data_IF_000223382650
#
_entry.id   IF_000223382650
#
_cell.length_a   1.000
_cell.length_b   1.000
_cell.length_c   1.000
_cell.angle_alpha   90.00
_cell.angle_beta   90.00
_cell.angle_gamma   90.00
#
_symmetry.space_group_name_H-M   'P 1'
#
loop_
_entity.id
_entity.type
_entity.pdbx_description
1 polymer ?
#
# COMPACT_ATOMS: atom_id res chain seq x y z
N UNK A 1 -13.22 -17.39 56.96
CA UNK A 1 -15.02 -17.37 57.66
C UNK A 1 -15.38 -17.53 56.48
N UNK A 2 -15.43 -19.06 56.17
CA UNK A 2 -17.06 -19.62 56.33
C UNK A 2 -17.91 -19.67 55.04
N UNK A 3 -18.58 -20.21 54.52
CA UNK A 3 -19.01 -21.48 54.17
C UNK A 3 -19.98 -21.73 53.01
N UNK A 4 -19.78 -22.46 51.83
CA UNK A 4 -20.76 -23.84 51.84
C UNK A 4 -22.06 -24.03 51.83
N UNK A 5 -22.53 -24.27 50.95
CA UNK A 5 -23.15 -25.53 50.81
C UNK A 5 -23.96 -25.76 49.45
N UNK A 6 -23.89 -26.77 48.82
CA UNK A 6 -24.48 -28.42 48.56
C UNK A 6 -25.44 -27.97 48.25
N UNK A 7 -26.11 -29.05 47.13
CA UNK A 7 -27.54 -29.43 46.42
C UNK A 7 -28.23 -30.03 46.83
N UNK A 8 -28.98 -31.09 46.69
CA UNK A 8 -28.70 -32.29 45.79
C UNK A 8 -30.11 -32.67 44.99
N UNK A 9 -30.12 -33.67 43.83
CA UNK A 9 -30.41 -34.86 43.25
C UNK A 9 -31.86 -35.16 43.24
N UNK A 10 -32.95 -35.76 42.67
CA UNK A 10 -33.34 -36.93 42.02
C UNK A 10 -34.06 -36.78 40.90
N UNK A 11 -34.05 -37.84 39.88
CA UNK A 11 -34.15 -39.45 39.69
C UNK A 11 -35.49 -39.35 39.64
N UNK A 12 -35.91 -39.96 38.36
CA UNK A 12 -36.97 -41.10 37.96
C UNK A 12 -37.78 -40.80 36.81
N UNK A 13 -38.21 -41.84 35.89
CA UNK A 13 -38.00 -42.82 35.62
C UNK A 13 -39.10 -43.63 35.00
N UNK A 14 -39.19 -44.55 33.78
CA UNK A 14 -40.07 -45.47 32.97
C UNK A 14 -40.37 -44.81 31.69
N UNK A 15 -39.84 -45.97 30.60
CA UNK A 15 -39.93 -47.14 29.86
C UNK A 15 -41.65 -47.81 30.11
N UNK A 16 -41.42 -47.60 28.70
CA UNK A 16 -42.49 -48.93 27.74
C UNK A 16 -42.53 -48.23 26.46
N UNK A 17 -42.56 -48.96 25.19
CA UNK A 17 -42.23 -50.35 25.27
C UNK A 17 -43.07 -49.82 23.92
N UNK A 18 -42.89 -51.11 22.57
CA UNK A 18 -43.72 -51.64 21.87
C UNK A 18 -44.06 -51.22 19.97
N UNK A 19 -42.81 -52.40 19.21
CA UNK A 19 -43.73 -52.67 18.51
C UNK A 19 -43.71 -52.27 16.56
N UNK A 20 -42.66 -52.60 15.78
CA UNK A 20 -42.80 -53.77 14.58
C UNK A 20 -43.64 -52.72 13.73
N UNK A 21 -43.32 -52.41 12.63
CA UNK A 21 -44.06 -52.28 11.15
C UNK A 21 -43.20 -51.91 10.18
N UNK A 22 -42.45 -53.12 9.65
CA UNK A 22 -41.80 -53.33 8.08
C UNK A 22 -42.74 -53.44 6.84
N UNK A 23 -42.10 -51.77 6.06
CA UNK A 23 -43.15 -51.72 4.78
C UNK A 23 -41.71 -51.39 4.11
N UNK A 24 -40.74 -52.29 3.27
CA UNK A 24 -40.60 -52.07 2.12
C UNK A 24 -40.86 -51.14 1.06
N UNK A 25 -40.05 -50.46 0.40
CA UNK A 25 -40.93 -49.72 -1.04
C UNK A 25 -39.33 -49.22 -1.70
N UNK A 26 -39.09 -49.50 -2.58
CA UNK A 26 -38.07 -49.55 -3.62
C UNK A 26 -37.93 -47.52 -4.32
N UNK A 27 -36.50 -47.76 -4.39
CA UNK A 27 -35.41 -46.68 -5.19
C UNK A 27 -36.52 -45.28 -6.32
N UNK A 28 -36.55 -44.40 -5.82
CA UNK A 28 -36.43 -43.35 -6.42
C UNK A 28 -35.59 -42.59 -7.13
N UNK A 29 -34.71 -43.03 -7.68
CA UNK A 29 -33.49 -42.37 -9.12
C UNK A 29 -34.54 -41.15 -9.31
N UNK A 30 -34.45 -40.23 -9.00
CA UNK A 30 -34.28 -39.09 -9.70
C UNK A 30 -32.93 -37.80 -10.01
N UNK A 31 -32.86 -38.27 -10.71
CA UNK A 31 -31.46 -37.22 -11.23
C UNK A 31 -32.02 -36.09 -10.31
N UNK A 32 -30.50 -35.69 -9.93
CA UNK A 32 -30.05 -33.92 -9.32
C UNK A 32 -29.26 -33.94 -10.32
N UNK A 33 -29.49 -33.23 -11.28
CA UNK A 33 -28.51 -32.34 -11.77
C UNK A 33 -27.68 -31.70 -11.14
N UNK A 34 -26.19 -32.03 -10.91
CA UNK A 34 -25.37 -31.24 -10.61
C UNK A 34 -25.86 -30.04 -11.33
N UNK A 35 -25.87 -29.05 -10.71
CA UNK A 35 -25.67 -27.66 -11.52
C UNK A 35 -24.34 -27.11 -10.58
N UNK A 36 -23.60 -27.65 -11.36
CA UNK A 36 -21.55 -27.30 -10.87
C UNK A 36 -21.88 -26.06 -11.90
N UNK A 37 -22.50 -24.96 -11.49
CA UNK A 37 -21.94 -23.35 -11.50
C UNK A 37 -20.96 -22.73 -11.32
N UNK A 38 -19.87 -22.85 -11.85
CA UNK A 38 -18.78 -22.22 -11.24
C UNK A 38 -18.54 -21.11 -10.89
N UNK A 39 -18.82 -20.78 -9.24
CA UNK A 39 -19.49 -19.90 -8.79
C UNK A 39 -17.81 -18.96 -7.91
N UNK A 40 -17.32 -18.22 -9.20
CA UNK A 40 -16.39 -17.68 -8.75
C UNK A 40 -15.66 -17.14 -8.04
N UNK A 41 -15.08 -17.30 -7.08
CA UNK A 41 -14.46 -16.80 -5.49
C UNK A 41 -14.42 -15.80 -5.53
N UNK A 42 -15.18 -15.18 -4.02
CA UNK A 42 -15.23 -13.84 -4.39
C UNK A 42 -13.97 -12.77 -4.88
N UNK A 43 -13.08 -13.13 -4.03
CA UNK A 43 -11.97 -12.59 -4.23
C UNK A 43 -11.18 -12.48 -6.04
N UNK A 44 -11.49 -13.91 -6.27
CA UNK A 44 -11.05 -13.46 -8.10
C UNK A 44 -12.25 -12.30 -8.64
N UNK A 45 -13.25 -12.51 -8.27
CA UNK A 45 -13.94 -11.92 -8.74
C UNK A 45 -13.62 -10.31 -9.03
N UNK A 46 -13.25 -9.74 -7.44
CA UNK A 46 -12.71 -8.63 -7.35
C UNK A 46 -11.61 -8.40 -7.80
N UNK A 47 -10.58 -8.99 -8.10
CA UNK A 47 -9.60 -8.81 -9.14
C UNK A 47 -9.96 -8.97 -10.46
N UNK A 48 -10.69 -9.53 -10.74
CA UNK A 48 -11.33 -9.39 -12.39
C UNK A 48 -12.18 -8.06 -12.60
N UNK A 49 -12.64 -7.29 -11.79
CA UNK A 49 -13.18 -6.00 -11.75
C UNK A 49 -11.76 -5.05 -11.22
N UNK A 50 -11.30 -5.05 -10.87
CA UNK A 50 -9.89 -4.34 -10.94
C UNK A 50 -9.24 -4.24 -12.25
N UNK A 51 -8.79 -5.27 -12.69
CA UNK A 51 -8.50 -5.64 -13.81
C UNK A 51 -9.22 -5.08 -15.50
N UNK A 52 -10.51 -4.96 -15.01
CA UNK A 52 -11.65 -4.42 -15.93
C UNK A 52 -11.09 -3.06 -15.93
N UNK A 53 -11.33 -2.33 -14.64
CA UNK A 53 -11.57 -1.21 -14.55
C UNK A 53 -10.09 -0.85 -14.80
N UNK A 54 -8.72 -1.23 -14.91
CA UNK A 54 -7.63 -0.75 -15.06
C UNK A 54 -7.14 -0.75 -16.55
N UNK A 55 -8.13 -1.46 -17.38
CA UNK A 55 -8.08 -1.57 -18.57
C UNK A 55 -8.91 -0.57 -19.15
N UNK A 56 -10.14 -0.37 -18.71
CA UNK A 56 -11.16 0.75 -19.16
C UNK A 56 -11.80 2.11 -18.75
N UNK A 57 -11.07 1.91 -17.37
CA UNK A 57 -11.11 3.33 -16.35
C UNK A 57 -12.44 3.73 -15.80
N UNK A 58 -13.60 3.01 -15.90
CA UNK A 58 -14.67 3.15 -15.40
C UNK A 58 -15.47 1.08 -15.35
N UNK A 59 -16.41 1.18 -15.11
CA UNK A 59 -17.21 -0.37 -14.73
C UNK A 59 -18.47 0.08 -14.60
N UNK A 60 -19.31 -0.61 -15.43
CA UNK A 60 -21.04 -0.27 -14.85
C UNK A 60 -20.95 -1.51 -14.21
N UNK A 61 -22.36 -1.37 -12.88
CA UNK A 61 -22.73 -2.82 -11.89
C UNK A 61 -23.86 -3.83 -12.61
N UNK A 62 -24.63 -2.55 -13.79
CA UNK A 62 -24.82 -3.91 -14.66
C UNK A 62 -24.37 -4.62 -15.40
N UNK A 63 -23.25 -3.96 -16.31
CA UNK A 63 -22.53 -5.16 -17.09
C UNK A 63 -21.46 -6.22 -16.13
N UNK A 64 -20.97 -5.84 -14.90
CA UNK A 64 -20.06 -6.90 -14.20
C UNK A 64 -21.54 -8.09 -13.31
N UNK A 65 -22.47 -7.37 -13.36
CA UNK A 65 -23.83 -8.62 -13.04
C UNK A 65 -24.10 -9.66 -13.80
N UNK A 66 -24.44 -8.94 -15.10
CA UNK A 66 -24.39 -9.92 -16.41
C UNK A 66 -22.82 -10.74 -16.43
N UNK A 67 -21.53 -10.21 -16.86
CA UNK A 67 -20.06 -10.54 -16.85
C UNK A 67 -20.07 -11.41 -16.14
N UNK A 68 -20.53 -11.76 -14.67
CA UNK A 68 -20.00 -12.23 -13.27
C UNK A 68 -20.77 -13.87 -12.94
N UNK A 69 -22.43 -13.01 -14.05
CA UNK A 69 -23.68 -13.84 -13.26
C UNK A 69 -23.99 -14.22 -11.56
N UNK A 70 -24.03 -13.08 -11.12
CA UNK A 70 -24.30 -12.40 -10.05
C UNK A 70 -24.89 -11.22 -9.97
N UNK A 71 -25.56 -11.24 -8.82
CA UNK A 71 -26.59 -10.23 -8.78
C UNK A 71 -26.36 -9.33 -8.12
N UNK A 72 -27.13 -7.68 -8.62
CA UNK A 72 -26.13 -6.08 -8.88
C UNK A 72 -25.75 -5.76 -7.38
N UNK A 73 -26.75 -6.44 -6.20
CA UNK A 73 -26.79 -6.28 -4.48
C UNK A 73 -24.79 -6.94 -4.79
N UNK A 74 -24.83 -8.23 -5.30
CA UNK A 74 -23.49 -8.88 -4.83
C UNK A 74 -22.25 -7.71 -5.55
N UNK A 75 -22.39 -7.15 -6.76
CA UNK A 75 -21.16 -6.63 -7.08
C UNK A 75 -21.38 -5.29 -6.57
N UNK A 76 -22.58 -4.36 -6.28
CA UNK A 76 -22.64 -2.94 -5.69
C UNK A 76 -21.59 -3.78 -3.44
N UNK A 77 -21.97 -4.77 -3.65
CA UNK A 77 -21.16 -5.27 -2.08
C UNK A 77 -19.53 -5.34 -2.72
N UNK A 78 -18.79 -5.98 -3.56
CA UNK A 78 -17.77 -5.81 -4.18
C UNK A 78 -17.02 -5.24 -4.20
N UNK A 79 -17.73 -3.59 -5.09
CA UNK A 79 -17.70 -2.49 -4.87
C UNK A 79 -17.72 -1.57 -4.04
N UNK A 80 -17.95 -1.52 -3.10
CA UNK A 80 -17.81 -1.53 -1.64
C UNK A 80 -17.02 -1.73 -1.24
N UNK A 81 -16.26 -3.16 -0.79
CA UNK A 81 -15.23 -3.52 -0.62
C UNK A 81 -14.01 -3.25 -1.03
N UNK A 82 -14.16 -3.04 -2.24
CA UNK A 82 -12.99 -2.36 -3.09
C UNK A 82 -12.40 -1.25 -2.65
N UNK A 83 -13.60 0.05 -2.89
CA UNK A 83 -13.84 1.28 -2.27
C UNK A 83 -12.86 1.46 -0.98
N UNK A 84 -13.65 0.89 0.27
CA UNK A 84 -13.17 1.12 1.46
C UNK A 84 -11.51 0.74 1.51
N UNK A 85 -11.13 -0.46 0.77
CA UNK A 85 -9.16 -0.49 0.43
C UNK A 85 -8.65 0.88 -0.99
N UNK A 86 -9.56 1.93 -1.03
CA UNK A 86 -9.17 2.54 -1.95
C UNK A 86 -8.57 1.87 -3.13
N UNK A 87 -9.19 1.08 -3.90
CA UNK A 87 -8.62 0.46 -4.64
C UNK A 87 -9.61 0.87 -6.16
N UNK A 88 -10.93 1.71 -6.03
CA UNK A 88 -11.57 2.28 -6.86
C UNK A 88 -12.41 3.23 -6.24
N UNK A 89 -12.98 3.85 -7.06
CA UNK A 89 -14.24 5.35 -6.30
C UNK A 89 -15.37 4.54 -6.97
N UNK A 90 -16.92 4.43 -5.82
CA UNK A 90 -17.98 4.35 -6.99
C UNK A 90 -18.60 5.97 -7.31
N UNK A 91 -19.04 5.48 -7.89
CA UNK A 91 -19.69 6.60 -8.96
C UNK A 91 -21.52 5.91 -9.11
N UNK A 92 -22.46 6.73 -9.65
CA UNK A 92 -23.52 6.89 -10.23
C UNK A 92 -24.05 5.26 -10.80
N UNK A 93 -24.31 4.63 -10.67
CA UNK A 93 -24.81 3.02 -10.86
C UNK A 93 -23.11 2.49 -11.58
N UNK A 94 -22.36 2.67 -11.13
CA UNK A 94 -20.57 1.68 -11.39
C UNK A 94 -19.97 2.25 -10.40
N UNK A 95 -18.43 1.82 -11.21
CA UNK A 95 -17.26 2.85 -10.55
C UNK A 95 -15.97 2.72 -11.49
N UNK A 96 -15.40 4.20 -11.24
CA UNK A 96 -14.36 4.39 -11.64
C UNK A 96 -13.15 4.32 -11.20
N UNK A 97 -12.10 4.25 -11.85
CA UNK A 97 -10.50 4.06 -11.33
C UNK A 97 -10.53 5.80 -10.63
N UNK A 98 -9.19 5.18 -9.33
CA UNK A 98 -9.41 6.45 -8.88
C UNK A 98 -8.79 7.45 -9.72
N UNK A 99 -8.99 8.51 -9.76
CA UNK A 99 -8.12 9.43 -10.44
C UNK A 99 -7.12 9.78 -9.16
N UNK A 100 -6.09 9.97 -9.77
CA UNK A 100 -4.90 9.85 -8.51
C UNK A 100 -5.38 10.89 -7.36
N UNK A 101 -5.73 10.29 -6.12
CA UNK A 101 -6.38 10.57 -4.92
C UNK A 101 -5.14 9.74 -4.28
N UNK A 102 -5.52 10.86 -3.55
CA UNK A 102 -4.35 10.58 -2.20
C UNK A 102 -4.78 9.55 -1.09
N UNK A 103 -4.07 8.42 -1.49
CA UNK A 103 -4.50 7.33 -0.69
C UNK A 103 -4.14 6.62 0.79
N UNK A 104 -4.52 6.44 1.39
CA UNK A 104 -4.29 6.82 3.00
C UNK A 104 -3.01 5.65 2.93
N UNK A 105 -2.01 5.68 3.64
CA UNK A 105 -0.59 4.88 3.60
C UNK A 105 -1.03 3.77 4.43
N UNK A 106 -2.05 3.37 5.23
CA UNK A 106 -2.25 1.80 5.12
C UNK A 106 -2.98 1.31 4.33
N UNK A 107 -3.47 1.83 3.23
CA UNK A 107 -3.99 1.36 1.98
C UNK A 107 -2.69 1.00 1.10
N UNK A 108 -2.17 2.34 1.00
CA UNK A 108 -0.78 2.20 0.19
C UNK A 108 0.36 0.69 0.31
N UNK A 109 0.75 0.61 1.95
CA UNK A 109 1.37 -0.25 2.30
C UNK A 109 0.55 -1.61 2.19
N UNK A 110 -0.30 -2.33 1.95
CA UNK A 110 -0.88 -3.57 1.06
C UNK A 110 -0.50 -3.39 0.01
N UNK A 111 -0.43 -2.30 -0.95
CA UNK A 111 0.02 -2.48 -2.29
C UNK A 111 1.34 -2.59 -2.43
N UNK A 112 2.03 -3.64 -3.31
CA UNK A 112 3.29 -4.29 -3.90
C UNK A 112 4.17 -4.04 -2.53
N UNK A 113 3.82 -4.70 -1.65
CA UNK A 113 4.68 -5.03 -0.23
C UNK A 113 5.57 -5.75 -0.30
N UNK A 114 5.98 -7.00 -1.83
CA UNK A 114 6.87 -7.85 -1.87
C UNK A 114 8.12 -6.69 -2.79
N UNK A 115 7.45 -6.23 -3.69
CA UNK A 115 8.02 -5.43 -4.45
C UNK A 115 9.14 -3.90 -3.52
N UNK A 116 8.15 -3.34 -2.64
CA UNK A 116 8.58 -2.25 -1.89
C UNK A 116 9.79 -2.77 -0.59
N UNK A 117 9.79 -4.27 -0.10
CA UNK A 117 10.46 -4.67 0.41
C UNK A 117 11.65 -4.87 -0.33
N UNK A 118 11.71 -4.71 -1.49
CA UNK A 118 13.12 -5.33 -2.18
C UNK A 118 13.96 -4.11 -2.83
N UNK A 119 12.78 -3.08 -2.75
CA UNK A 119 13.50 -2.03 -3.07
C UNK A 119 13.84 -1.32 -1.43
N UNK A 120 13.31 -1.81 -0.92
CA UNK A 120 13.82 -1.09 0.74
C UNK A 120 15.11 -1.64 1.54
N UNK A 121 15.45 -3.01 0.95
CA UNK A 121 16.54 -3.65 0.88
C UNK A 121 17.70 -3.13 -0.06
N UNK A 122 17.50 -2.91 -0.97
CA UNK A 122 18.50 -2.10 -2.00
C UNK A 122 18.75 -0.89 -1.97
N UNK A 123 17.98 0.07 -1.12
CA UNK A 123 17.90 1.64 -1.08
C UNK A 123 18.69 1.33 -0.02
N UNK A 124 18.57 0.51 1.46
CA UNK A 124 19.44 0.31 2.50
C UNK A 124 20.55 0.20 2.68
N UNK A 125 21.02 -0.80 1.64
CA UNK A 125 22.58 -0.93 1.15
C UNK A 125 23.38 -0.27 0.74
N UNK A 126 22.99 0.76 0.08
CA UNK A 126 23.58 2.65 -0.14
C UNK A 126 23.91 3.06 0.82
N UNK A 127 23.32 2.90 1.92
CA UNK A 127 23.85 4.04 3.39
C UNK A 127 24.84 3.52 3.84
N UNK A 128 25.71 4.47 4.13
CA UNK A 128 27.28 4.68 4.79
C UNK A 128 27.12 4.67 5.62
N UNK A 129 28.08 3.91 6.69
CA UNK A 129 28.50 4.80 7.79
C UNK A 129 28.82 6.07 8.27
N UNK A 130 28.36 7.09 9.14
CA UNK A 130 28.39 8.22 9.61
C UNK A 130 27.72 9.01 8.43
N UNK A 131 27.08 8.47 7.48
CA UNK A 131 25.75 9.61 6.90
C UNK A 131 24.83 10.20 7.51
N UNK A 132 24.37 11.56 6.85
CA UNK A 132 23.28 12.01 6.67
C UNK A 132 21.85 11.75 5.76
N UNK A 133 21.12 10.74 6.61
CA UNK A 133 20.42 10.50 5.55
C UNK A 133 18.83 10.85 5.44
N UNK A 134 18.12 11.57 4.67
CA UNK A 134 16.96 11.97 4.56
C UNK A 134 16.14 10.84 3.85
N UNK A 135 14.68 10.88 4.74
CA UNK A 135 13.80 9.62 4.63
C UNK A 135 12.28 9.98 4.45
N UNK A 136 12.15 10.54 3.12
CA UNK A 136 10.74 10.68 3.09
C UNK A 136 9.42 9.98 3.24
N UNK A 137 8.36 10.52 3.46
CA UNK A 137 6.71 9.59 4.07
C UNK A 137 6.88 8.79 2.46
N UNK A 138 6.30 7.86 3.07
CA UNK A 138 5.94 6.51 2.03
C UNK A 138 5.99 4.96 2.68
N UNK A 139 5.37 4.32 2.14
CA UNK A 139 5.67 3.25 2.06
C UNK A 139 6.93 2.03 1.65
N UNK A 140 7.33 3.35 0.75
CA UNK A 140 8.44 2.52 0.22
C UNK A 140 9.90 3.15 0.80
N UNK A 141 10.04 4.27 1.34
CA UNK A 141 10.84 4.42 2.65
C UNK A 141 10.90 4.14 3.76
N UNK A 142 9.64 3.93 3.85
CA UNK A 142 9.58 3.10 5.26
C UNK A 142 9.89 1.53 5.51
N UNK A 143 9.58 0.78 4.26
CA UNK A 143 10.70 -0.16 3.86
C UNK A 143 12.12 -0.44 4.23
N UNK A 144 13.03 1.02 4.18
CA UNK A 144 14.14 1.42 3.98
C UNK A 144 14.25 1.35 5.40
N UNK A 145 13.30 2.12 6.06
CA UNK A 145 13.84 2.32 7.59
C UNK A 145 13.65 0.83 8.44
N UNK A 146 12.53 0.19 8.21
CA UNK A 146 12.81 -1.24 8.63
C UNK A 146 14.43 -2.16 8.41
N UNK A 147 14.65 -2.09 7.14
CA UNK A 147 15.89 -2.88 6.69
C UNK A 147 17.08 -2.03 7.33
N UNK A 148 17.55 -1.11 7.53
CA UNK A 148 18.36 0.27 8.05
C UNK A 148 18.77 -0.42 9.43
N UNK A 149 17.98 -1.02 10.34
CA UNK A 149 17.82 -1.42 11.78
C UNK A 149 19.21 -3.24 11.70
N UNK A 150 18.71 -3.41 10.95
CA UNK A 150 20.10 -4.79 10.55
C UNK A 150 21.16 -4.45 9.90
N UNK A 151 21.60 -3.37 9.52
CA UNK A 151 22.61 -2.81 8.70
C UNK A 151 23.49 -2.55 9.90
N UNK A 152 25.14 -3.38 9.74
CA UNK A 152 26.27 -3.15 10.94
C UNK A 152 26.58 -1.22 10.49
N UNK A 153 26.36 -0.56 11.04
CA UNK A 153 26.55 0.55 11.04
C UNK A 153 26.50 1.26 12.12
N UNK A 154 28.14 1.99 12.42
CA UNK A 154 28.61 2.27 13.93
C UNK A 154 27.70 3.30 14.12
N UNK A 155 27.40 4.68 13.16
CA UNK A 155 26.61 6.08 13.32
C UNK A 155 26.01 6.14 12.17
N UNK A 156 24.56 6.70 12.26
CA UNK A 156 23.75 7.21 11.17
C UNK A 156 22.96 7.99 11.57
N UNK A 157 22.91 8.97 11.02
CA UNK A 157 21.90 10.30 11.71
C UNK A 157 20.57 10.46 10.25
N UNK A 158 19.18 10.05 10.46
CA UNK A 158 18.67 10.20 9.61
C UNK A 158 17.09 11.13 10.00
N UNK A 159 16.85 12.04 8.99
CA UNK A 159 16.22 13.18 9.17
C UNK A 159 14.85 12.79 8.44
N UNK A 160 13.65 12.99 9.13
CA UNK A 160 12.74 12.04 8.44
C UNK A 160 11.44 13.22 8.76
N UNK A 161 10.48 13.05 7.98
CA UNK A 161 9.13 14.53 7.87
C UNK A 161 7.96 13.11 8.39
N UNK A 162 8.10 11.84 8.53
CA UNK A 162 7.33 10.59 8.93
C UNK A 162 7.28 10.12 10.67
N UNK A 163 6.06 10.55 10.27
CA UNK A 163 6.10 9.92 12.14
C UNK A 163 6.17 8.37 12.25
N UNK A 164 5.93 7.96 11.14
CA UNK A 164 5.98 6.28 10.97
C UNK A 164 7.37 5.66 11.50
N UNK A 165 8.08 6.35 10.36
CA UNK A 165 9.80 6.05 10.20
C UNK A 165 10.46 6.60 11.66
N UNK A 166 10.27 7.64 11.69
CA UNK A 166 10.30 7.95 13.13
C UNK A 166 10.69 7.13 14.29
N UNK A 167 9.32 6.65 14.79
CA UNK A 167 8.98 5.48 15.43
C UNK A 167 9.82 4.58 15.36
N UNK A 168 9.81 3.83 14.02
CA UNK A 168 10.63 2.59 13.73
C UNK A 168 12.09 2.43 13.72
N UNK A 169 12.56 3.76 14.30
CA UNK A 169 13.76 3.74 14.30
C UNK A 169 14.33 4.76 15.53
N UNK A 170 12.96 4.89 16.54
CA UNK A 170 13.39 5.44 17.85
C UNK A 170 14.42 4.17 18.49
N UNK A 171 14.69 4.81 19.57
CA UNK A 171 15.84 3.92 20.24
C UNK A 171 16.86 2.92 19.85
N UNK A 172 17.28 3.01 18.70
CA UNK A 172 18.49 2.67 18.55
C UNK A 172 19.49 3.79 18.61
N UNK A 173 20.28 2.84 19.54
CA UNK A 173 21.58 4.06 20.13
C UNK A 173 22.43 4.26 18.92
N UNK A 174 22.22 3.73 17.08
CA UNK A 174 23.36 3.72 16.44
C UNK A 174 23.10 4.91 16.01
N UNK A 175 21.70 5.32 15.80
CA UNK A 175 20.78 5.95 14.73
C UNK A 175 20.41 7.82 15.44
N UNK A 176 20.79 8.39 15.31
CA UNK A 176 19.96 9.76 15.51
C UNK A 176 18.75 10.02 14.51
N UNK A 177 18.02 9.77 15.08
CA UNK A 177 16.46 10.55 14.57
C UNK A 177 16.51 11.80 14.82
N UNK A 178 16.17 13.08 13.58
CA UNK A 178 15.97 14.48 13.47
C UNK A 178 14.60 14.00 12.76
N UNK A 179 13.42 14.19 13.62
CA UNK A 179 12.14 14.60 12.99
C UNK A 179 11.64 15.83 12.34
N UNK A 180 11.58 16.18 11.88
CA UNK A 180 10.90 17.65 10.81
C UNK A 180 9.44 17.91 11.93
N UNK A 181 9.66 18.92 12.21
CA UNK A 181 8.08 19.51 12.64
C UNK A 181 7.26 20.04 11.58
N UNK A 182 6.03 20.38 12.01
CA UNK A 182 4.97 21.02 11.05
C UNK A 182 3.56 20.39 11.19
N UNK A 183 2.78 20.48 10.23
CA UNK A 183 1.23 20.25 10.48
C UNK A 183 1.56 18.34 10.09
N UNK A 184 0.66 17.75 10.58
CA UNK A 184 0.46 16.19 10.65
C UNK A 184 -0.39 16.20 9.28
N UNK A 185 0.06 15.68 8.52
CA UNK A 185 -0.96 15.07 7.12
C UNK A 185 -1.25 13.61 7.55
N UNK A 186 -2.69 13.31 7.94
CA UNK A 186 -3.36 12.06 8.09
C UNK A 186 -3.25 11.15 7.52
N UNK A 187 -3.38 11.33 6.09
CA UNK A 187 -3.20 10.45 4.83
C UNK A 187 -1.90 9.96 4.75
N UNK A 188 -0.73 10.36 5.05
CA UNK A 188 0.39 10.01 5.01
C UNK A 188 1.27 9.68 5.98
N UNK A 189 0.85 10.08 7.45
CA UNK A 189 2.12 10.66 8.68
C UNK A 189 2.60 11.47 8.27
N UNK A 190 2.58 12.21 7.55
CA UNK A 190 4.02 13.13 7.38
C UNK A 190 3.66 14.76 7.43
N UNK A 191 4.60 14.93 8.18
CA UNK A 191 4.50 16.61 8.61
C UNK A 191 5.15 17.44 7.63
N UNK A 192 4.18 18.45 7.62
CA UNK A 192 4.55 19.52 6.25
C UNK A 192 4.10 20.81 6.89
N UNK A 193 4.25 21.77 5.81
CA UNK A 193 4.04 23.25 5.96
C UNK A 193 5.57 23.74 6.37
N UNK A 194 5.56 25.14 6.54
CA UNK A 194 6.05 26.26 6.95
C UNK A 194 7.64 25.76 8.00
N UNK A 195 6.92 25.53 8.90
CA UNK A 195 7.44 24.77 10.37
C UNK A 195 8.62 23.62 9.34
N UNK A 196 8.28 22.93 9.03
CA UNK A 196 8.71 21.64 8.58
C UNK A 196 9.99 22.21 7.36
N UNK A 197 9.44 23.27 6.60
CA UNK A 197 10.77 23.65 5.60
C UNK A 197 11.58 24.41 6.41
N UNK A 198 11.26 25.41 7.37
CA UNK A 198 12.44 25.99 7.56
C UNK A 198 13.37 25.71 8.73
N UNK A 199 12.95 24.10 8.89
CA UNK A 199 13.88 23.65 9.94
C UNK A 199 14.88 22.50 8.83
N UNK A 200 14.43 22.06 7.74
CA UNK A 200 14.93 21.64 7.23
C UNK A 200 16.05 22.48 6.13
N UNK A 201 15.65 24.31 5.64
CA UNK A 201 16.45 24.78 5.00
C UNK A 201 18.40 24.82 5.57
N UNK A 202 17.79 24.33 7.18
CA UNK A 202 18.89 24.33 7.91
C UNK A 202 20.10 22.91 8.22
N UNK A 203 19.74 21.72 6.98
CA UNK A 203 20.62 20.81 6.79
C UNK A 203 21.18 20.85 5.98
N UNK A 204 22.50 19.72 5.42
CA UNK A 204 22.78 19.46 4.83
C UNK A 204 22.86 17.88 4.66
N UNK A 205 22.24 17.39 3.40
CA UNK A 205 21.65 16.12 3.23
C UNK A 205 23.04 15.38 2.39
N UNK A 206 23.90 13.94 3.38
CA UNK A 206 24.28 13.57 2.13
C UNK A 206 23.54 12.88 1.08
N UNK A 207 22.83 12.08 1.61
CA UNK A 207 21.74 11.40 0.51
C UNK A 207 19.86 11.30 1.14
N UNK A 208 19.30 11.76 -0.28
CA UNK A 208 17.89 11.60 0.35
C UNK A 208 17.08 10.53 -0.50
N UNK A 209 16.26 9.85 0.22
CA UNK A 209 15.35 8.62 -0.06
C UNK A 209 14.20 9.28 -0.40
N UNK A 210 13.57 9.08 -1.36
CA UNK A 210 12.41 10.06 -1.97
C UNK A 210 11.03 9.03 -2.35
N UNK A 211 9.98 8.76 -1.97
CA UNK A 211 8.92 8.51 -2.12
C UNK A 211 8.30 9.17 -3.09
N UNK A 212 7.72 8.57 -4.71
CA UNK A 212 6.69 9.48 -5.24
C UNK A 212 5.39 8.77 -5.73
N UNK A 213 4.28 9.72 -5.98
CA UNK A 213 3.11 9.13 -6.56
C UNK A 213 3.30 8.73 -7.82
N UNK A 214 3.71 9.49 -8.79
CA UNK A 214 4.46 9.54 -10.01
C UNK A 214 5.15 10.25 -11.01
N UNK A 215 6.28 9.25 -11.51
CA UNK A 215 6.87 9.48 -12.41
C UNK A 215 6.89 9.76 -13.84
N UNK A 216 7.19 10.66 -14.36
CA UNK A 216 6.90 10.50 -16.07
C UNK A 216 7.86 11.34 -16.67
N UNK A 217 8.86 11.24 -17.73
CA UNK A 217 9.36 11.68 -18.75
C UNK A 217 9.40 12.86 -19.07
N UNK A 218 7.91 13.29 -19.22
CA UNK A 218 7.56 14.99 -19.64
C UNK A 218 7.45 16.00 -18.22
N UNK A 219 6.77 15.22 -17.20
CA UNK A 219 6.08 16.36 -16.50
C UNK A 219 7.14 16.16 -15.00
N UNK A 220 7.74 15.10 -14.78
CA UNK A 220 8.85 15.08 -13.96
C UNK A 220 8.51 13.82 -12.14
N UNK A 221 8.77 14.16 -11.29
CA UNK A 221 8.43 13.86 -10.27
C UNK A 221 6.70 14.52 -9.77
N UNK A 222 5.85 13.47 -8.96
CA UNK A 222 4.44 14.54 -8.86
C UNK A 222 4.01 13.78 -7.88
N UNK A 223 3.60 13.93 -6.79
CA UNK A 223 2.55 13.62 -5.72
C UNK A 223 1.20 14.35 -5.40
N UNK A 224 0.20 13.76 -5.09
CA UNK A 224 -1.24 14.31 -5.19
C UNK A 224 -1.23 15.96 -4.25
N UNK A 225 -0.54 16.02 -2.99
CA UNK A 225 -0.59 17.10 -2.19
C UNK A 225 0.29 18.53 -2.18
N UNK A 226 0.26 19.46 -2.37
CA UNK A 226 0.47 20.62 -2.73
C UNK A 226 1.72 21.12 -1.63
N UNK A 227 1.71 20.83 -0.28
CA UNK A 227 2.41 20.94 0.63
C UNK A 227 3.79 19.84 0.64
N UNK A 228 2.89 18.60 0.08
CA UNK A 228 4.38 17.51 0.13
C UNK A 228 4.93 17.73 -0.98
N UNK A 229 4.40 18.33 -2.12
CA UNK A 229 4.98 18.67 -2.90
C UNK A 229 6.67 19.20 -2.96
N UNK A 230 5.58 21.00 -2.31
CA UNK A 230 6.91 22.01 -2.19
C UNK A 230 8.24 21.30 -0.90
N UNK A 231 7.72 20.62 -0.03
CA UNK A 231 8.73 20.01 0.93
C UNK A 231 9.83 18.92 0.39
N UNK A 232 8.81 18.60 -0.49
CA UNK A 232 9.79 17.16 -1.60
C UNK A 232 10.83 18.19 -2.42
N UNK A 233 10.60 19.18 -2.80
CA UNK A 233 11.53 19.62 -3.59
C UNK A 233 12.15 20.27 -2.92
N UNK A 234 12.26 20.80 -1.56
CA UNK A 234 13.34 21.35 -0.57
C UNK A 234 14.08 20.39 -0.29
N UNK A 235 13.66 18.88 -0.14
CA UNK A 235 14.34 17.91 -0.03
C UNK A 235 15.05 17.31 -0.63
N UNK A 236 15.02 18.03 -2.01
CA UNK A 236 15.89 17.62 -3.28
C UNK A 236 17.17 18.60 -2.94
N UNK A 237 16.47 19.80 -3.06
CA UNK A 237 17.70 20.95 -3.07
C UNK A 237 18.93 21.28 -1.81
N UNK A 238 18.42 20.19 -0.78
CA UNK A 238 19.38 20.20 0.92
C UNK A 238 19.86 18.81 0.18
N UNK A 239 19.92 18.34 -0.15
CA UNK A 239 20.52 16.99 -0.85
C UNK A 239 21.56 16.91 -1.42
N UNK A 240 22.67 16.58 -1.74
CA UNK A 240 23.71 15.89 -2.27
C UNK A 240 23.59 14.77 -3.03
N UNK A 241 22.47 13.87 -3.25
CA UNK A 241 22.32 12.67 -4.17
C UNK A 241 20.56 12.29 -3.39
N UNK A 242 19.82 12.27 -4.83
CA UNK A 242 18.47 12.31 -4.98
C UNK A 242 18.36 10.64 -5.89
N UNK A 243 17.16 9.83 -4.30
CA UNK A 243 17.45 8.51 -5.09
C UNK A 243 15.73 8.09 -4.45
N UNK A 244 15.06 8.24 -6.01
CA UNK A 244 14.09 8.07 -5.44
C UNK A 244 13.45 6.56 -6.04
N UNK A 245 12.73 5.93 -4.70
CA UNK A 245 12.79 4.63 -4.32
C UNK A 245 10.88 4.56 -4.85
N UNK A 246 10.94 3.67 -5.61
CA UNK A 246 8.70 3.51 -6.26
C UNK A 246 8.82 1.91 -7.07
N UNK A 247 7.85 2.04 -6.60
CA UNK A 247 7.35 0.43 -7.19
C UNK A 247 7.19 0.62 -9.09
N UNK A 248 7.23 -0.25 -9.39
CA UNK A 248 7.10 0.13 -10.89
C UNK A 248 5.43 0.55 -11.80
N UNK A 249 4.25 0.66 -10.44
CA UNK A 249 3.03 1.15 -10.98
C UNK A 249 3.36 2.79 -10.74
N UNK A 250 4.13 3.58 -10.42
CA UNK A 250 4.17 4.92 -10.12
C UNK A 250 4.71 5.26 -11.46
N UNK A 251 5.55 5.02 -12.43
CA UNK A 251 5.59 5.15 -14.04
C UNK A 251 5.01 5.40 -14.90
N UNK A 252 5.04 6.62 -15.58
CA UNK A 252 4.12 7.03 -16.69
C UNK A 252 2.98 7.75 -15.62
N UNK A 253 2.42 7.53 -14.32
CA UNK A 253 1.71 8.38 -13.33
C UNK A 253 1.95 10.33 -13.34
N UNK A 254 0.80 10.56 -13.54
CA UNK A 254 1.35 12.17 -13.00
C UNK A 254 0.06 12.18 -11.99
N UNK A 255 0.46 12.71 -10.99
CA UNK A 255 -0.05 13.72 -9.85
C UNK A 255 -0.69 15.27 -9.85
N UNK A 256 -1.27 15.09 -8.78
CA UNK A 256 -1.50 16.67 -8.84
C UNK A 256 -0.53 17.97 -9.04
N UNK A 257 0.39 17.49 -7.83
CA UNK A 257 1.45 18.76 -7.69
C UNK A 257 2.81 18.16 -7.99
N UNK A 258 3.61 18.62 -9.12
CA UNK A 258 4.99 18.54 -9.43
C UNK A 258 5.90 19.13 -8.23
N UNK A 259 6.83 17.97 -8.23
CA UNK A 259 8.23 17.73 -7.19
C UNK A 259 9.35 18.68 -7.94
N UNK A 260 9.24 18.13 -8.74
CA UNK A 260 10.84 18.12 -9.89
C UNK A 260 10.56 17.68 -11.32
N UNK A 261 11.61 18.84 -11.81
CA UNK A 261 11.97 17.64 -13.14
C UNK A 261 13.05 16.26 -12.63
N UNK A 262 13.03 15.39 -14.15
CA UNK A 262 14.03 14.02 -13.60
C UNK A 262 15.33 14.32 -13.48
N UNK A 263 15.79 15.85 -14.16
CA UNK A 263 17.48 16.24 -13.72
C UNK A 263 18.09 16.01 -12.30
N UNK A 264 17.37 16.69 -11.74
CA UNK A 264 16.80 16.40 -10.02
C UNK A 264 17.36 14.93 -9.56
N UNK A 265 17.21 14.12 -10.32
CA UNK A 265 17.45 12.86 -9.75
C UNK A 265 19.25 12.11 -10.12
N UNK A 266 19.10 11.55 -9.15
CA UNK A 266 20.39 10.29 -9.77
C UNK A 266 20.60 9.15 -10.07
N UNK A 267 19.60 8.76 -9.08
CA UNK A 267 19.16 7.12 -8.50
C UNK A 267 17.93 6.87 -9.05
N UNK A 268 17.38 6.03 -9.37
CA UNK A 268 16.12 4.84 -9.44
C UNK A 268 16.38 3.76 -8.73
N UNK A 269 15.09 3.21 -7.19
CA UNK A 269 14.99 1.93 -7.27
C UNK A 269 13.67 1.60 -7.58
N UNK A 270 13.79 0.42 -8.38
CA UNK A 270 12.33 0.16 -8.75
C UNK A 270 12.53 -1.20 -8.54
N UNK A 271 11.20 -2.26 -8.93
CA UNK A 271 11.35 -3.68 -9.28
C UNK A 271 11.18 -3.94 -10.81
N UNK A 272 11.20 -5.11 -10.91
CA UNK A 272 11.09 -6.00 -12.50
C UNK A 272 10.06 -5.40 -13.25
N UNK A 273 8.73 -5.12 -13.08
CA UNK A 273 7.78 -4.82 -14.02
C UNK A 273 7.59 -3.58 -14.36
N UNK A 274 9.14 -2.58 -14.53
CA UNK A 274 9.35 -1.33 -14.70
C UNK A 274 9.00 -1.68 -17.01
N UNK A 275 8.56 -0.87 -16.59
CA UNK A 275 8.57 -1.08 -18.78
C UNK A 275 10.16 -0.97 -19.37
N UNK A 276 10.67 -1.32 -20.03
CA UNK A 276 11.73 -1.10 -21.18
C UNK A 276 12.11 0.28 -21.86
N UNK A 277 10.97 0.86 -21.97
CA UNK A 277 10.51 2.30 -22.57
C UNK A 277 11.02 3.40 -21.54
N UNK A 278 10.39 3.15 -20.38
CA UNK A 278 10.30 3.93 -18.59
C UNK A 278 12.18 4.14 -18.83
N UNK A 279 12.51 2.89 -18.60
CA UNK A 279 14.13 2.95 -18.28
C UNK A 279 14.81 3.57 -19.25
N UNK A 280 14.84 3.32 -21.11
CA UNK A 280 15.43 4.24 -21.58
C UNK A 280 15.32 5.52 -21.44
N UNK A 281 14.36 6.22 -20.82
CA UNK A 281 13.93 7.32 -20.66
C UNK A 281 14.54 7.98 -19.58
N UNK A 282 14.45 6.92 -18.61
CA UNK A 282 15.57 7.60 -17.00
C UNK A 282 17.09 7.54 -17.17
N UNK A 283 17.32 6.66 -18.37
CA UNK A 283 18.65 6.28 -19.16
C UNK A 283 19.17 7.76 -19.84
N UNK A 284 18.32 8.00 -20.67
CA UNK A 284 18.44 9.17 -21.58
C UNK A 284 18.55 10.76 -20.64
N UNK A 285 17.67 10.83 -19.51
CA UNK A 285 18.08 11.62 -18.60
C UNK A 285 19.65 11.72 -17.51
N UNK A 286 20.34 10.95 -17.88
CA UNK A 286 21.27 10.86 -16.94
C UNK A 286 21.19 10.12 -15.25
N UNK A 287 19.62 9.16 -15.53
CA UNK A 287 19.52 8.64 -14.14
C UNK A 287 19.90 7.00 -14.21
N UNK A 288 20.56 6.92 -12.88
CA UNK A 288 21.32 5.41 -12.51
C UNK A 288 20.22 4.63 -12.29
N UNK A 289 19.73 3.74 -13.07
CA UNK A 289 18.22 2.98 -12.42
C UNK A 289 18.62 1.64 -12.12
N UNK A 290 18.59 1.04 -10.36
CA UNK A 290 18.52 0.08 -9.95
C UNK A 290 17.26 -0.89 -9.82
N UNK A 291 17.03 -2.17 -10.91
CA UNK A 291 16.02 -3.31 -10.81
C UNK A 291 16.17 -3.91 -9.57
N UNK A 292 15.16 -4.66 -8.88
CA UNK A 292 15.57 -5.66 -7.99
C UNK A 292 13.94 -6.39 -8.08
#
# INVERSE_FOLDING_TARGET
MTRSSEGPRSQSGGSGGGSSGTRSQAPKNAATATNNTNRMLVEERRRKILQMLDEQGSVMVEELSERFSVSTVTIRADLASLERTGRLVRSHGGAVKPQVYDMPLGVKETLHRREKGRIGQAAAKMIRDGETVLLDSGTSTAAIAREVKALPLRALTVITNALNIAMELAGLRHIRVIMLGGMLREMSYSLVGPHAEQILERFHVDRLFLGVDGVDPEVGLTTPDVLEAKLNALMIRVSRQVVVVADSSKFGRRSLSKIADLDAVHKVVTDRKISAEMVRALKAANIEVVIV
#
